data_IF_466928579675
#
_entry.id   IF_466928579675
#
_cell.length_a   1.000
_cell.length_b   1.000
_cell.length_c   1.000
_cell.angle_alpha   90.00
_cell.angle_beta   90.00
_cell.angle_gamma   90.00
#
_symmetry.space_group_name_H-M   'P 1'
#
loop_
_entity.id
_entity.type
_entity.pdbx_description
1 polymer ?
#
# COMPACT_ATOMS: atom_id res chain seq x y z
N UNK A 1 11.75 -11.00 18.21
CA UNK A 1 13.07 -12.00 19.12
C UNK A 1 13.59 -12.75 18.25
N UNK A 2 14.78 -12.86 18.14
CA UNK A 2 15.82 -13.91 17.44
C UNK A 2 15.03 -15.24 18.06
N UNK A 3 15.02 -16.13 17.43
CA UNK A 3 14.18 -17.36 17.59
C UNK A 3 15.33 -18.28 18.41
N UNK A 4 15.32 -19.25 19.26
CA UNK A 4 16.08 -20.10 20.11
C UNK A 4 17.30 -20.89 18.97
N UNK A 5 16.50 -21.67 18.21
CA UNK A 5 17.01 -21.90 17.06
C UNK A 5 18.16 -21.54 16.20
N UNK A 6 17.71 -19.96 15.76
CA UNK A 6 18.90 -18.96 15.58
C UNK A 6 19.79 -18.69 16.55
N UNK A 7 19.52 -17.91 17.91
CA UNK A 7 20.76 -17.77 18.59
C UNK A 7 21.62 -18.88 19.31
N UNK A 8 21.04 -20.24 19.00
CA UNK A 8 22.15 -21.53 19.01
C UNK A 8 22.73 -22.10 18.16
N UNK A 9 22.48 -21.35 16.78
CA UNK A 9 23.20 -21.80 15.34
C UNK A 9 22.62 -22.84 14.73
N UNK A 10 21.56 -23.26 15.24
CA UNK A 10 20.87 -24.54 14.52
C UNK A 10 19.94 -24.18 13.43
N UNK A 11 19.59 -23.09 13.07
CA UNK A 11 19.63 -22.58 11.47
C UNK A 11 19.91 -21.05 11.81
N UNK A 12 20.15 -20.71 10.48
CA UNK A 12 20.69 -19.29 10.30
C UNK A 12 19.80 -18.76 9.92
N UNK A 13 19.29 -17.39 10.58
CA UNK A 13 18.34 -16.56 10.60
C UNK A 13 18.08 -15.75 9.51
N UNK A 14 17.10 -16.14 8.43
CA UNK A 14 16.60 -15.59 6.83
C UNK A 14 16.75 -14.45 7.04
N UNK A 15 17.56 -13.73 6.82
CA UNK A 15 17.15 -12.28 6.71
C UNK A 15 17.22 -12.19 5.37
N UNK A 16 16.38 -12.66 4.38
CA UNK A 16 16.38 -12.74 2.82
C UNK A 16 14.90 -12.28 3.16
N UNK A 17 14.83 -11.03 2.30
CA UNK A 17 13.33 -10.45 2.06
C UNK A 17 13.01 -11.45 1.32
N UNK A 18 11.81 -12.04 1.44
CA UNK A 18 10.91 -13.25 0.39
C UNK A 18 10.35 -12.36 -0.17
N UNK A 19 10.44 -12.48 -1.67
CA UNK A 19 9.78 -12.15 -3.18
C UNK A 19 9.23 -12.43 -3.78
N UNK A 20 8.37 -12.11 -4.56
CA UNK A 20 7.82 -13.00 -6.25
C UNK A 20 7.50 -14.67 -5.62
N UNK A 21 7.24 -14.81 -4.51
CA UNK A 21 6.91 -15.73 -4.31
C UNK A 21 6.13 -16.18 -3.05
N UNK A 22 5.32 -16.93 -2.51
CA UNK A 22 4.75 -17.19 -1.39
C UNK A 22 5.18 -18.47 -0.82
N UNK A 23 5.56 -19.18 0.14
CA UNK A 23 5.91 -19.91 0.70
C UNK A 23 5.12 -20.76 1.71
N UNK A 24 4.93 -21.83 2.16
CA UNK A 24 3.68 -22.91 2.94
C UNK A 24 3.74 -21.81 4.56
N UNK A 25 4.38 -21.31 4.81
CA UNK A 25 4.51 -20.25 6.00
C UNK A 25 3.89 -18.76 5.79
N UNK A 26 4.00 -18.63 4.70
CA UNK A 26 3.50 -17.17 4.53
C UNK A 26 1.77 -17.69 3.69
N UNK A 27 1.60 -18.56 3.48
CA UNK A 27 0.48 -19.13 2.82
C UNK A 27 -1.02 -19.14 3.71
N UNK A 28 -0.08 -20.27 5.17
CA UNK A 28 -0.43 -20.13 6.06
C UNK A 28 -1.05 -19.30 7.32
N UNK A 29 -0.03 -17.95 7.50
CA UNK A 29 -0.50 -17.00 7.75
C UNK A 29 -1.24 -16.18 7.25
N UNK A 30 -1.71 -15.98 5.99
CA UNK A 30 -2.72 -15.54 5.07
C UNK A 30 -3.84 -16.31 5.55
N UNK A 31 -3.91 -17.73 5.37
CA UNK A 31 -5.60 -18.06 5.24
C UNK A 31 -5.42 -18.11 6.84
N UNK A 32 -4.55 -17.96 8.34
CA UNK A 32 -5.21 -18.26 9.38
C UNK A 32 -5.84 -16.54 9.70
N UNK A 33 -5.59 -15.30 8.41
CA UNK A 33 -5.78 -13.86 8.42
C UNK A 33 -7.38 -14.13 8.14
N UNK A 34 -7.66 -14.75 6.87
CA UNK A 34 -8.73 -15.15 6.35
C UNK A 34 -9.63 -15.87 7.63
N UNK A 35 -9.23 -16.84 7.92
CA UNK A 35 -10.23 -17.21 9.18
C UNK A 35 -10.69 -17.11 10.27
N UNK A 36 -9.37 -16.05 10.74
CA UNK A 36 -10.20 -14.92 11.78
C UNK A 36 -11.45 -13.43 10.91
N UNK A 37 -11.10 -13.31 10.07
CA UNK A 37 -11.68 -12.54 9.15
C UNK A 37 -13.04 -13.11 9.25
N UNK A 38 -13.33 -14.62 8.77
CA UNK A 38 -14.42 -14.97 8.71
C UNK A 38 -15.17 -14.87 10.33
N UNK A 39 -14.79 -15.32 11.14
CA UNK A 39 -15.03 -15.35 12.48
C UNK A 39 -15.64 -13.71 13.01
N UNK A 40 -15.32 -12.80 12.16
CA UNK A 40 -15.50 -11.65 12.79
C UNK A 40 -16.73 -10.70 12.07
N UNK A 41 -16.97 -11.57 10.53
CA UNK A 41 -17.56 -10.98 9.39
C UNK A 41 -18.87 -11.61 9.48
N UNK A 42 -18.69 -12.83 10.03
CA UNK A 42 -19.78 -13.51 9.97
C UNK A 42 -20.07 -14.08 8.53
N UNK A 43 -21.38 -14.09 8.60
CA UNK A 43 -22.66 -13.72 7.15
C UNK A 43 -22.00 -12.80 6.18
N UNK A 44 -21.21 -11.74 6.24
CA UNK A 44 -21.04 -10.61 5.22
C UNK A 44 -19.71 -11.72 4.82
N UNK A 45 -19.28 -12.36 5.39
CA UNK A 45 -17.73 -13.46 4.73
C UNK A 45 -18.50 -14.34 3.02
N UNK A 46 -19.29 -14.38 3.84
CA UNK A 46 -20.27 -15.65 2.42
C UNK A 46 -20.47 -14.15 0.80
N UNK A 47 -20.99 -12.95 1.24
CA UNK A 47 -20.78 -11.92 0.36
C UNK A 47 -19.48 -11.35 -0.15
N UNK A 48 -18.46 -11.48 0.74
CA UNK A 48 -16.87 -11.28 0.40
C UNK A 48 -16.73 -12.47 -0.58
N UNK A 49 -16.52 -13.66 -0.11
CA UNK A 49 -16.37 -15.11 -1.24
C UNK A 49 -16.88 -14.89 -2.44
N UNK A 50 -18.53 -14.85 -2.10
CA UNK A 50 -19.38 -14.33 -3.77
C UNK A 50 -18.49 -13.92 -4.69
N UNK A 51 -18.42 -12.40 -4.27
CA UNK A 51 -18.09 -11.34 -4.86
C UNK A 51 -16.38 -12.01 -5.58
N UNK A 52 -15.80 -12.31 -4.94
CA UNK A 52 -14.38 -12.88 -5.79
C UNK A 52 -15.27 -14.21 -6.43
N UNK A 53 -15.28 -15.34 -6.09
CA UNK A 53 -15.78 -16.36 -7.21
C UNK A 53 -16.74 -15.35 -8.51
N UNK A 54 -17.73 -14.73 -8.34
CA UNK A 54 -17.71 -14.14 -9.68
C UNK A 54 -17.20 -12.87 -10.49
N UNK A 55 -16.32 -11.62 -9.55
CA UNK A 55 -16.31 -10.92 -10.05
C UNK A 55 -14.69 -10.68 -10.51
N UNK A 56 -13.97 -11.88 -9.41
CA UNK A 56 -12.57 -12.31 -9.50
C UNK A 56 -12.23 -13.19 -10.74
N UNK A 57 -13.22 -13.96 -9.84
CA UNK A 57 -12.68 -15.69 -11.50
C UNK A 57 -13.24 -15.82 -12.13
N UNK A 58 -14.51 -14.96 -12.61
CA UNK A 58 -15.70 -15.02 -13.47
C UNK A 58 -16.37 -16.02 -13.35
N UNK A 59 -16.84 -16.42 -12.10
CA UNK A 59 -17.42 -18.17 -12.22
C UNK A 59 -19.17 -17.90 -11.86
N UNK A 60 -19.61 -18.72 -12.45
CA UNK A 60 -21.34 -18.75 -12.17
C UNK A 60 -21.73 -18.77 -11.18
N UNK A 61 -23.00 -17.36 -10.54
CA UNK A 61 -22.84 -17.59 -9.22
C UNK A 61 -23.68 -18.96 -8.75
N UNK A 62 -24.80 -19.29 -9.26
CA UNK A 62 -25.06 -20.96 -9.13
C UNK A 62 -24.16 -21.89 -8.66
N UNK A 63 -23.12 -22.12 -9.14
CA UNK A 63 -22.34 -22.84 -9.00
C UNK A 63 -20.94 -22.47 -7.41
N UNK A 64 -21.05 -21.35 -6.90
CA UNK A 64 -20.96 -20.94 -6.15
C UNK A 64 -21.77 -21.43 -4.93
N UNK A 65 -23.41 -21.14 -4.65
CA UNK A 65 -24.33 -21.95 -3.78
C UNK A 65 -24.23 -23.57 -3.84
N UNK A 66 -23.92 -23.94 -4.78
CA UNK A 66 -23.76 -25.32 -5.08
C UNK A 66 -22.65 -25.95 -3.77
N UNK A 67 -21.75 -24.99 -4.15
CA UNK A 67 -20.45 -26.00 -3.59
C UNK A 67 -20.44 -25.20 -2.19
N UNK A 68 -20.96 -24.10 -1.31
CA UNK A 68 -20.92 -23.89 -0.14
C UNK A 68 -21.58 -24.43 0.61
N UNK A 69 -23.35 -25.57 -0.08
CA UNK A 69 -24.55 -25.94 0.04
C UNK A 69 -23.87 -27.81 0.56
N UNK A 70 -22.74 -28.12 -0.03
CA UNK A 70 -22.64 -29.58 -0.08
C UNK A 70 -21.03 -29.72 0.23
N UNK A 71 -20.27 -28.65 1.09
CA UNK A 71 -18.66 -28.64 1.16
C UNK A 71 -18.45 -27.76 2.03
N UNK A 72 -17.48 -28.45 2.84
CA UNK A 72 -16.49 -27.09 3.67
C UNK A 72 -15.94 -26.08 2.74
N UNK A 73 -16.33 -25.75 1.34
CA UNK A 73 -15.75 -25.00 0.86
C UNK A 73 -15.47 -23.34 1.09
N UNK A 74 -14.15 -22.96 1.11
CA UNK A 74 -13.95 -21.66 1.26
C UNK A 74 -13.30 -21.26 -0.35
N UNK A 75 -13.87 -20.26 -0.57
CA UNK A 75 -12.86 -19.35 -1.72
C UNK A 75 -11.71 -18.91 -1.66
N UNK A 76 -11.31 -18.66 -0.50
CA UNK A 76 -9.76 -18.25 -0.49
C UNK A 76 -8.80 -19.42 0.35
N UNK A 77 -9.17 -19.97 0.91
CA UNK A 77 -8.61 -21.03 1.61
C UNK A 77 -7.91 -22.03 0.18
N UNK A 78 -8.85 -22.32 -0.84
CA UNK A 78 -9.08 -23.64 -1.99
C UNK A 78 -8.13 -22.88 -2.75
N UNK A 79 -7.68 -21.39 -2.62
CA UNK A 79 -7.49 -20.90 -3.66
C UNK A 79 -5.75 -20.57 -3.33
N UNK A 80 -5.41 -20.27 -2.33
CA UNK A 80 -4.37 -19.72 -1.13
C UNK A 80 -3.65 -21.56 -1.03
N UNK A 81 -4.51 -22.52 -0.92
CA UNK A 81 -4.09 -23.98 -0.97
C UNK A 81 -3.28 -24.78 -2.61
N UNK A 82 -4.18 -24.26 -3.36
CA UNK A 82 -4.04 -24.51 -4.33
C UNK A 82 -2.69 -24.14 -5.20
N UNK A 83 -1.70 -24.90 -5.56
CA UNK A 83 -0.61 -25.32 -6.11
C UNK A 83 -0.39 -24.78 -7.35
N UNK A 84 -1.58 -24.93 -7.96
CA UNK A 84 -1.52 -24.45 -9.63
C UNK A 84 -1.70 -22.73 -9.55
N UNK A 85 -2.10 -22.14 -8.60
CA UNK A 85 -2.29 -20.70 -8.52
C UNK A 85 -1.18 -19.75 -8.39
N UNK A 86 -0.61 -18.87 -9.17
CA UNK A 86 0.63 -18.51 -9.12
C UNK A 86 0.76 -17.79 -8.18
N UNK A 87 1.34 -17.30 -7.19
CA UNK A 87 1.60 -16.34 -6.28
C UNK A 87 1.19 -15.01 -6.24
N UNK A 88 1.37 -14.60 -7.56
CA UNK A 88 0.61 -12.93 -7.89
C UNK A 88 -0.54 -13.14 -7.92
N UNK A 89 -1.39 -14.12 -8.69
CA UNK A 89 -2.92 -14.02 -8.82
C UNK A 89 -3.42 -14.47 -6.85
N UNK A 90 -2.31 -15.30 -6.14
CA UNK A 90 -3.14 -14.89 -4.84
C UNK A 90 -2.73 -14.04 -3.86
N UNK A 91 -2.42 -12.83 -4.36
CA UNK A 91 -2.08 -11.63 -3.41
C UNK A 91 -2.82 -10.91 -4.59
N UNK A 92 -3.84 -10.96 -5.23
CA UNK A 92 -4.73 -10.31 -6.42
C UNK A 92 -6.14 -10.42 -5.70
N UNK A 93 -6.34 -12.12 -4.60
CA UNK A 93 -7.14 -12.07 -4.03
C UNK A 93 -7.04 -10.79 -2.52
N UNK A 94 -6.08 -10.86 -2.17
CA UNK A 94 -6.04 -9.50 -0.87
C UNK A 94 -6.13 -7.88 -1.23
N UNK A 95 -6.00 -7.73 -2.74
CA UNK A 95 -6.21 -6.59 -3.44
C UNK A 95 -7.95 -6.76 -3.54
N UNK A 96 -8.18 -7.72 -4.08
CA UNK A 96 -10.18 -7.97 -4.49
C UNK A 96 -10.47 -7.68 -3.04
N UNK A 97 -10.32 -8.27 -1.86
CA UNK A 97 -10.93 -8.34 -0.82
C UNK A 97 -10.64 -6.54 0.23
N UNK A 98 -10.01 -5.73 -0.27
CA UNK A 98 -9.70 -4.34 0.61
C UNK A 98 -10.76 -3.64 -0.93
N UNK A 99 -11.00 -4.26 -2.36
CA UNK A 99 -11.57 -3.55 -3.02
C UNK A 99 -13.19 -3.38 -2.98
N UNK A 100 -13.41 -4.74 -2.05
CA UNK A 100 -15.02 -5.22 -1.55
C UNK A 100 -15.16 -4.53 -0.63
N UNK A 101 -14.01 -4.34 0.24
CA UNK A 101 -14.13 -3.56 1.64
C UNK A 101 -14.73 -1.60 1.24
N UNK A 102 -13.98 -1.24 0.26
CA UNK A 102 -14.15 -0.03 -0.49
C UNK A 102 -15.47 0.04 -1.39
N UNK A 103 -16.15 -0.86 -1.55
CA UNK A 103 -17.84 -0.79 -2.19
C UNK A 103 -18.67 0.04 -1.36
N UNK A 104 -19.19 1.04 -2.01
CA UNK A 104 -20.36 1.58 -1.61
C UNK A 104 -21.68 0.88 -0.57
N UNK A 105 -21.69 -0.59 -1.45
CA UNK A 105 -22.67 -1.14 -0.79
C UNK A 105 -21.97 -1.78 -0.01
N UNK A 106 -20.64 -2.03 0.59
CA UNK A 106 -20.27 -2.71 2.10
C UNK A 106 -20.30 -2.01 3.21
N UNK A 107 -20.83 -2.27 3.95
CA UNK A 107 -21.58 -1.78 5.57
C UNK A 107 -20.66 -2.91 6.61
N UNK A 108 -19.08 -2.78 6.21
CA UNK A 108 -18.09 -3.66 7.34
C UNK A 108 -17.24 -2.44 8.17
N UNK A 109 -17.88 -2.34 9.30
CA UNK A 109 -17.08 -1.66 10.32
C UNK A 109 -15.36 -1.31 10.07
N UNK A 110 -15.37 -0.31 9.66
CA UNK A 110 -13.61 0.31 9.45
C UNK A 110 -12.82 -0.55 10.58
N UNK A 111 -12.83 -0.51 12.00
CA UNK A 111 -12.40 -1.36 12.96
C UNK A 111 -11.98 -2.96 12.45
N UNK A 112 -12.85 -3.53 11.90
CA UNK A 112 -12.43 -4.86 11.55
C UNK A 112 -11.77 -4.85 10.31
N UNK A 113 -11.49 -4.04 9.38
CA UNK A 113 -10.53 -3.88 7.78
C UNK A 113 -9.45 -3.42 8.61
N UNK A 114 -9.29 -2.47 9.65
CA UNK A 114 -8.11 -2.09 9.97
C UNK A 114 -7.20 -3.01 10.74
N UNK A 115 -7.99 -3.76 11.44
CA UNK A 115 -7.68 -4.89 12.14
C UNK A 115 -7.01 -6.28 11.34
N UNK A 116 -7.94 -6.05 10.00
CA UNK A 116 -7.53 -7.32 8.94
C UNK A 116 -5.83 -6.98 8.39
N UNK A 117 -6.23 -5.58 8.24
CA UNK A 117 -4.68 -5.03 7.50
C UNK A 117 -3.85 -5.20 7.99
N UNK A 118 -3.72 -4.53 9.56
CA UNK A 118 -2.57 -5.02 10.61
C UNK A 118 -2.03 -6.56 11.17
N UNK A 119 -3.03 -7.24 10.65
CA UNK A 119 -2.73 -8.74 10.98
C UNK A 119 -2.01 -9.79 10.25
N UNK A 120 -2.39 -8.79 8.76
CA UNK A 120 -1.54 -9.53 7.41
C UNK A 120 -0.07 -8.82 7.25
N UNK A 121 -0.13 -7.03 7.67
CA UNK A 121 1.05 -6.70 7.69
C UNK A 121 2.40 -7.09 8.74
N UNK A 122 1.73 -7.16 9.75
CA UNK A 122 2.33 -8.19 11.13
C UNK A 122 2.96 -9.85 10.73
N UNK A 123 1.65 -10.29 9.80
CA UNK A 123 2.53 -11.42 9.20
C UNK A 123 3.64 -11.33 8.37
N UNK A 124 3.07 -10.28 7.20
CA UNK A 124 4.26 -10.39 6.25
C UNK A 124 5.58 -9.79 6.89
N UNK A 125 5.48 -8.67 7.94
CA UNK A 125 6.96 -8.32 8.51
C UNK A 125 7.51 -10.19 9.23
N UNK A 126 6.64 -10.12 10.03
CA UNK A 126 7.23 -11.76 10.66
C UNK A 126 7.88 -12.68 9.90
N UNK A 127 7.52 -12.77 8.46
CA UNK A 127 7.66 -13.91 7.67
C UNK A 127 8.91 -12.84 6.78
N UNK A 128 9.16 -12.05 6.91
CA UNK A 128 9.98 -11.45 5.88
C UNK A 128 9.67 -11.25 4.65
N UNK A 129 8.66 -11.20 4.19
CA UNK A 129 7.69 -11.13 3.13
C UNK A 129 7.77 -9.56 2.58
N UNK A 130 8.35 -9.15 1.18
CA UNK A 130 8.54 -7.58 1.11
C UNK A 130 7.05 -6.77 0.78
N UNK A 131 6.12 -7.56 0.73
CA UNK A 131 5.00 -6.84 0.61
C UNK A 131 4.07 -6.61 1.71
N UNK A 132 3.33 -5.19 1.35
CA UNK A 132 2.67 -5.00 2.62
C UNK A 132 1.16 -4.02 1.98
N UNK A 133 -0.12 -4.19 2.93
CA UNK A 133 -1.33 -3.46 2.78
C UNK A 133 -0.98 -2.41 2.99
N UNK A 134 -1.36 -1.14 2.23
CA UNK A 134 -1.42 0.10 3.09
C UNK A 134 -2.64 0.92 1.60
N UNK A 135 -3.37 1.69 2.59
CA UNK A 135 -4.67 2.24 1.89
C UNK A 135 -5.09 0.99 1.34
N UNK A 136 -5.41 -0.28 1.78
CA UNK A 136 -5.59 -1.70 1.01
C UNK A 136 -5.10 -1.68 -0.62
N UNK A 137 -3.99 -1.49 -0.32
CA UNK A 137 -3.31 -1.83 -1.76
C UNK A 137 -1.92 -2.41 -1.27
N UNK A 138 -2.13 -3.64 -2.03
CA UNK A 138 -0.60 -4.49 -1.72
C UNK A 138 0.60 -3.95 -2.51
N UNK A 139 1.74 -3.38 -2.09
CA UNK A 139 2.66 -3.04 -2.52
C UNK A 139 4.27 -3.41 -2.02
N UNK A 140 5.03 -3.61 -2.91
CA UNK A 140 6.06 -4.36 -2.58
C UNK A 140 7.21 -2.57 -1.91
N UNK A 141 6.64 -2.53 -0.51
CA UNK A 141 7.30 -1.92 0.72
C UNK A 141 7.88 -2.54 1.94
N UNK A 142 9.13 -2.62 2.10
CA UNK A 142 9.61 -3.77 2.94
C UNK A 142 10.17 -3.46 4.51
N UNK A 143 10.26 -1.81 4.71
CA UNK A 143 10.72 -1.51 5.96
C UNK A 143 9.75 -1.05 6.72
N UNK A 144 9.14 -1.45 7.82
CA UNK A 144 8.20 -0.75 8.71
C UNK A 144 8.24 1.18 8.93
N UNK A 145 9.89 1.48 8.71
CA UNK A 145 9.98 3.06 8.41
C UNK A 145 9.25 3.56 7.34
N UNK A 146 9.34 3.14 6.50
CA UNK A 146 8.95 2.80 4.81
C UNK A 146 7.29 3.19 4.73
N UNK A 147 6.88 2.00 5.55
CA UNK A 147 5.37 2.23 5.62
C UNK A 147 4.73 2.97 7.06
N UNK A 148 4.93 3.20 7.84
CA UNK A 148 4.69 4.21 8.98
C UNK A 148 4.95 5.54 8.41
N UNK A 149 5.84 5.71 7.68
CA UNK A 149 5.79 6.79 6.97
C UNK A 149 4.84 7.63 6.04
N UNK A 150 4.54 6.69 5.26
CA UNK A 150 2.82 6.76 4.20
C UNK A 150 1.74 6.81 5.31
N UNK A 151 1.72 5.93 6.62
CA UNK A 151 0.81 5.76 7.16
C UNK A 151 0.51 7.22 8.13
N UNK A 152 1.05 7.74 8.38
CA UNK A 152 1.51 8.68 9.38
C UNK A 152 0.73 10.38 8.44
N UNK A 153 1.45 9.81 6.92
CA UNK A 153 0.54 11.18 5.87
C UNK A 153 -0.92 10.95 5.45
N UNK A 154 -0.88 9.85 5.63
CA UNK A 154 -1.94 9.51 5.25
C UNK A 154 -3.44 10.41 6.39
N UNK A 155 -3.32 10.15 7.35
CA UNK A 155 -3.40 10.32 8.49
C UNK A 155 -3.48 11.60 8.89
N UNK A 156 -3.37 12.58 7.74
CA UNK A 156 -3.68 14.07 7.67
C UNK A 156 -4.79 14.43 7.43
N UNK A 157 -5.82 16.29 8.18
CA UNK A 157 -7.00 16.37 7.93
C UNK A 157 -6.97 16.92 6.57
N UNK A 158 -5.99 16.97 5.73
CA UNK A 158 -6.41 17.22 4.19
C UNK A 158 -6.42 16.51 3.20
N UNK A 159 -7.90 16.78 2.69
CA UNK A 159 -8.73 15.77 2.05
C UNK A 159 -7.87 15.28 0.95
N UNK A 160 -7.05 16.56 0.31
CA UNK A 160 -6.60 16.75 -0.62
C UNK A 160 -5.51 15.67 -1.04
N UNK A 161 -4.92 15.96 0.22
CA UNK A 161 -3.18 15.16 0.37
C UNK A 161 -3.21 13.73 0.36
N UNK A 162 -4.53 13.54 1.06
CA UNK A 162 -5.18 11.58 1.30
C UNK A 162 -5.51 11.38 -0.18
N UNK A 163 -6.37 11.96 -0.90
CA UNK A 163 -6.69 11.61 -2.37
C UNK A 163 -5.45 11.11 -2.88
N UNK A 164 -4.01 12.01 -2.72
CA UNK A 164 -3.05 12.30 -4.09
C UNK A 164 -2.38 10.88 -3.17
N UNK A 165 -1.77 10.42 -2.07
CA UNK A 165 -0.83 9.25 -1.34
C UNK A 165 -1.99 8.58 -1.60
N UNK A 166 -3.09 8.51 -1.42
CA UNK A 166 -3.90 6.53 -2.13
C UNK A 166 -3.67 6.79 -3.82
N UNK A 167 -3.73 7.59 -4.27
CA UNK A 167 -3.72 7.12 -6.13
C UNK A 167 -2.34 7.26 -6.42
N UNK A 168 -1.44 7.49 -5.44
CA UNK A 168 0.57 7.72 -5.43
C UNK A 168 0.35 5.96 -4.96
N UNK A 169 -0.44 4.92 -4.14
CA UNK A 169 -0.58 3.74 -3.57
C UNK A 169 -0.90 2.78 -4.98
N UNK A 170 -2.22 3.35 -5.30
CA UNK A 170 -2.83 2.85 -6.50
C UNK A 170 -1.97 2.70 -7.52
N UNK A 171 -1.45 3.71 -7.93
CA UNK A 171 -0.36 3.42 -9.07
C UNK A 171 0.87 2.76 -9.38
N UNK A 172 1.27 2.98 -7.77
CA UNK A 172 2.88 1.69 -7.53
C UNK A 172 1.80 0.54 -7.37
N UNK A 173 1.21 0.00 -6.97
CA UNK A 173 0.50 -1.53 -7.41
C UNK A 173 0.02 -1.75 -8.71
N UNK A 174 -0.09 -1.00 -9.67
CA UNK A 174 0.16 -1.26 -10.89
C UNK A 174 0.81 -0.68 -11.61
N UNK A 175 2.13 -0.26 -11.04
CA UNK A 175 3.29 -0.41 -11.54
C UNK A 175 3.73 0.63 -12.41
N UNK A 176 2.48 1.34 -12.56
CA UNK A 176 2.69 2.85 -12.95
C UNK A 176 3.95 4.28 -12.35
N UNK A 177 5.14 3.24 -11.95
CA UNK A 177 5.97 4.23 -11.28
C UNK A 177 6.08 5.50 -11.29
N UNK A 178 5.98 5.95 -12.70
CA UNK A 178 5.88 7.60 -13.16
C UNK A 178 4.41 8.47 -12.94
N UNK A 179 3.38 7.79 -12.83
CA UNK A 179 2.17 8.64 -12.05
C UNK A 179 2.34 8.21 -10.67
N UNK A 180 2.80 7.25 -9.80
CA UNK A 180 2.78 7.19 -8.28
C UNK A 180 3.63 8.36 -8.01
N UNK A 181 4.52 8.71 -8.61
CA UNK A 181 5.79 9.63 -8.50
C UNK A 181 5.09 11.29 -8.47
N UNK A 182 4.24 11.36 -9.32
CA UNK A 182 3.53 12.72 -10.04
C UNK A 182 2.52 12.51 -8.78
N UNK A 183 1.68 11.33 -8.37
CA UNK A 183 0.60 11.62 -7.38
C UNK A 183 1.56 11.99 -6.09
N UNK A 184 2.32 11.63 -5.63
CA UNK A 184 2.92 11.90 -4.31
C UNK A 184 3.71 13.57 -4.02
N UNK A 185 3.85 13.37 -5.81
CA UNK A 185 4.59 15.03 -5.32
C UNK A 185 3.00 16.23 -5.33
N UNK A 186 2.02 15.82 -6.33
CA UNK A 186 0.96 16.09 -5.70
C UNK A 186 0.28 16.41 -4.21
N UNK A 187 0.39 15.67 -3.80
CA UNK A 187 0.20 15.77 -2.26
C UNK A 187 1.18 16.57 -1.69
N UNK A 188 2.72 16.65 -1.65
CA UNK A 188 3.13 17.78 -1.22
C UNK A 188 2.76 19.03 -1.99
N UNK A 189 2.71 19.37 -3.00
CA UNK A 189 1.75 20.57 -3.52
C UNK A 189 0.81 20.84 -2.65
N UNK A 190 -0.24 19.89 -2.57
CA UNK A 190 -1.54 19.82 -1.94
C UNK A 190 -1.52 20.54 -0.59
N UNK A 191 -0.62 19.90 0.19
CA UNK A 191 -0.46 20.44 1.50
C UNK A 191 -0.19 21.64 1.70
N UNK A 192 1.36 22.03 0.71
CA UNK A 192 2.04 23.58 0.74
C UNK A 192 0.88 24.57 0.66
N UNK A 193 -0.15 24.48 -0.57
CA UNK A 193 -1.51 24.98 -0.56
C UNK A 193 -2.21 25.17 0.19
N UNK A 194 -2.58 24.46 1.08
CA UNK A 194 -3.93 23.88 2.55
C UNK A 194 -2.71 25.15 3.05
N UNK A 195 -1.41 24.73 3.64
CA UNK A 195 -0.96 25.91 4.75
C UNK A 195 -1.03 27.16 3.69
N UNK A 196 -0.68 27.89 2.95
CA UNK A 196 -0.06 29.02 2.47
C UNK A 196 -1.36 29.94 1.94
N UNK A 197 -2.41 28.88 1.23
CA UNK A 197 -3.38 29.40 0.77
C UNK A 197 -3.26 29.95 -0.98
N UNK A 198 -2.17 29.53 -1.01
CA UNK A 198 -1.94 29.75 -2.68
C UNK A 198 -2.25 28.95 -3.69
N UNK A 199 -2.25 29.15 -4.78
CA UNK A 199 -3.07 27.99 -6.00
C UNK A 199 -1.98 27.13 -6.51
N UNK A 200 -0.56 27.14 -6.08
CA UNK A 200 0.42 26.59 -7.09
C UNK A 200 1.64 26.21 -5.52
N UNK A 201 2.59 25.51 -5.93
CA UNK A 201 3.65 25.13 -4.54
C UNK A 201 3.90 26.17 -4.80
N UNK A 202 4.72 26.00 -3.46
CA UNK A 202 5.87 27.22 -2.63
C UNK A 202 5.95 26.79 -1.11
N UNK A 203 7.27 26.93 -0.72
CA UNK A 203 7.73 26.84 0.70
C UNK A 203 8.16 27.89 1.17
N UNK A 204 7.78 28.64 0.03
CA UNK A 204 8.90 30.39 0.82
C UNK A 204 7.67 31.37 1.58
N UNK A 205 6.48 30.62 1.51
CA UNK A 205 5.24 31.18 2.42
C UNK A 205 5.10 30.78 3.51
N UNK A 206 5.53 29.36 3.82
CA UNK A 206 5.38 28.57 4.80
C UNK A 206 6.30 29.35 6.04
N UNK A 207 6.95 30.61 6.19
CA UNK A 207 7.48 31.22 7.03
C UNK A 207 6.79 32.62 7.39
N UNK A 208 5.93 32.64 6.56
CA UNK A 208 4.64 33.47 7.28
C UNK A 208 3.45 32.98 8.02
N UNK A 209 3.57 31.91 8.01
CA UNK A 209 2.15 30.96 8.46
C UNK A 209 2.95 30.11 9.76
N UNK A 210 4.36 30.77 10.65
CA UNK A 210 4.96 30.80 11.66
C UNK A 210 5.31 29.50 11.39
N UNK A 211 5.42 28.81 10.57
CA UNK A 211 6.53 27.69 9.94
C UNK A 211 8.00 27.79 9.25
N UNK A 212 8.55 28.15 10.65
CA UNK A 212 10.56 28.54 10.38
C UNK A 212 11.28 26.94 10.01
N UNK A 213 11.78 26.78 8.69
CA UNK A 213 12.60 25.73 8.02
C UNK A 213 13.59 26.21 7.97
N UNK A 214 14.81 25.50 7.91
CA UNK A 214 15.81 25.98 8.27
C UNK A 214 15.80 25.52 6.20
N UNK A 215 16.42 27.01 5.34
CA UNK A 215 16.81 27.24 3.96
C UNK A 215 17.35 26.22 3.24
N UNK A 216 18.17 25.70 3.68
CA UNK A 216 18.90 24.03 2.91
C UNK A 216 17.50 23.18 3.08
N UNK A 217 16.82 22.78 4.04
CA UNK A 217 15.73 21.64 3.93
C UNK A 217 14.83 22.07 3.39
N UNK A 218 14.18 23.44 2.89
CA UNK A 218 13.42 23.92 1.87
C UNK A 218 13.64 23.31 0.82
N UNK A 219 15.50 24.15 0.31
CA UNK A 219 16.06 23.45 -0.95
C UNK A 219 16.22 22.39 -1.30
N UNK A 220 16.07 21.13 -0.24
CA UNK A 220 15.89 20.08 -0.56
C UNK A 220 15.00 19.39 -1.09
N UNK A 221 13.67 19.64 -0.47
CA UNK A 221 12.32 19.16 -0.51
C UNK A 221 12.05 20.20 -2.17
N UNK A 222 12.16 21.62 -2.10
CA UNK A 222 12.36 22.31 -3.58
C UNK A 222 12.93 21.24 -4.64
N UNK A 223 14.26 20.95 -4.61
CA UNK A 223 14.42 20.05 -5.66
C UNK A 223 13.97 18.45 -5.77
N UNK A 224 13.54 17.99 -4.80
CA UNK A 224 12.77 16.96 -5.14
C UNK A 224 11.55 16.98 -5.85
N UNK A 225 10.34 18.00 -5.18
CA UNK A 225 9.84 18.34 -5.78
C UNK A 225 9.93 18.89 -7.47
N UNK A 226 10.82 19.73 -7.85
CA UNK A 226 11.18 19.64 -9.20
C UNK A 226 12.09 18.81 -10.06
N UNK A 227 12.55 17.63 -9.72
CA UNK A 227 12.60 16.58 -10.00
C UNK A 227 11.23 16.41 -10.96
N UNK A 228 10.31 15.69 -10.27
CA UNK A 228 9.24 15.82 -10.82
C UNK A 228 8.44 16.33 -11.87
N UNK A 229 9.05 17.71 -12.36
CA UNK A 229 9.02 18.29 -13.39
C UNK A 229 10.30 18.81 -14.77
N UNK A 230 11.38 18.10 -13.87
CA UNK A 230 12.18 17.83 -14.56
C UNK A 230 11.98 17.32 -16.47
N UNK A 231 12.93 17.88 -17.58
CA UNK A 231 12.40 17.79 -18.63
C UNK A 231 12.79 16.42 -19.23
N UNK A 232 13.85 15.68 -18.88
CA UNK A 232 14.41 14.64 -18.86
C UNK A 232 14.50 13.74 -18.38
N UNK A 233 13.83 13.73 -16.92
CA UNK A 233 13.45 13.13 -15.96
C UNK A 233 12.10 12.89 -15.23
N UNK A 234 11.21 14.37 -15.31
CA UNK A 234 10.39 14.30 -14.99
C UNK A 234 8.88 13.84 -15.39
N UNK A 235 8.37 13.20 -14.21
CA UNK A 235 7.23 12.54 -14.45
C UNK A 235 6.14 13.04 -14.55
N UNK A 236 6.02 14.29 -14.90
CA UNK A 236 5.01 15.15 -15.05
C UNK A 236 4.76 16.07 -17.03
N UNK A 237 6.13 14.99 -17.32
CA UNK A 237 6.05 15.15 -18.82
C UNK A 237 5.47 14.27 -19.35
N UNK A 238 4.86 14.31 -20.34
CA UNK A 238 3.90 13.39 -21.30
C UNK A 238 4.13 12.30 -21.96
N UNK A 239 5.63 12.62 -22.36
CA UNK A 239 6.78 11.80 -23.15
C UNK A 239 7.81 11.02 -22.41
N UNK A 240 8.20 10.22 -21.98
CA UNK A 240 9.30 10.15 -21.46
C UNK A 240 9.42 8.84 -22.15
N UNK A 241 11.06 8.36 -22.73
CA UNK A 241 11.35 7.62 -23.10
C UNK A 241 11.62 6.18 -21.98
N UNK A 242 10.46 5.33 -22.37
CA UNK A 242 10.74 4.18 -21.59
C UNK A 242 11.87 3.29 -21.80
N UNK A 243 12.84 3.42 -22.71
CA UNK A 243 14.03 2.61 -22.80
C UNK A 243 15.05 4.10 -21.81
N UNK A 244 15.04 5.00 -21.46
CA UNK A 244 15.93 5.81 -20.62
C UNK A 244 16.15 5.65 -19.77
N UNK A 245 17.41 5.58 -19.56
CA UNK A 245 18.20 4.98 -17.91
C UNK A 245 17.62 5.58 -16.72
N UNK A 246 17.12 6.64 -16.86
CA UNK A 246 16.29 7.49 -16.10
C UNK A 246 14.67 7.04 -15.70
N UNK A 247 14.47 6.42 -16.35
CA UNK A 247 12.77 5.71 -16.68
C UNK A 247 12.70 5.11 -14.98
N UNK A 248 11.68 5.36 -13.83
CA UNK A 248 11.49 5.42 -13.03
C UNK A 248 10.89 3.71 -12.68
N UNK A 249 12.04 3.33 -11.59
CA UNK A 249 11.22 2.13 -11.54
C UNK A 249 10.78 1.90 -10.24
N UNK A 250 10.33 0.69 -9.66
CA UNK A 250 9.83 0.65 -8.14
C UNK A 250 10.52 1.54 -7.31
N UNK A 251 11.76 1.07 -7.01
CA UNK A 251 13.01 1.51 -5.99
C UNK A 251 13.05 3.32 -6.00
N UNK A 252 12.60 3.40 -7.05
CA UNK A 252 12.57 5.42 -7.53
C UNK A 252 10.99 5.61 -6.96
N UNK A 253 10.06 5.01 -7.51
CA UNK A 253 8.73 5.23 -6.92
C UNK A 253 8.51 5.04 -4.85
N UNK A 254 8.90 4.39 -4.78
CA UNK A 254 8.97 3.98 -3.15
C UNK A 254 9.49 5.06 -2.39
N UNK A 255 10.87 5.08 -3.21
CA UNK A 255 11.68 6.42 -2.40
C UNK A 255 11.22 7.61 -2.75
N UNK A 256 10.66 8.06 -3.41
CA UNK A 256 9.76 9.45 -4.11
C UNK A 256 8.56 9.68 -2.77
N UNK A 257 7.77 8.12 -2.82
CA UNK A 257 6.19 8.03 -1.82
C UNK A 257 7.16 8.40 -0.54
N UNK A 258 7.58 7.80 -0.12
CA UNK A 258 8.30 7.56 1.29
C UNK A 258 8.82 9.00 1.68
N UNK A 259 9.30 9.90 0.71
CA UNK A 259 10.49 11.07 1.26
C UNK A 259 9.17 12.40 1.06
N UNK A 260 8.21 12.07 0.22
CA UNK A 260 7.15 13.02 0.23
C UNK A 260 6.05 12.84 0.85
N UNK A 261 5.91 11.97 1.64
CA UNK A 261 5.05 10.84 3.01
C UNK A 261 5.90 11.86 4.10
N UNK A 262 7.14 11.76 4.38
CA UNK A 262 7.81 12.22 5.40
C UNK A 262 8.32 13.75 4.86
N UNK A 263 8.48 14.41 4.80
CA UNK A 263 7.75 15.79 4.41
C UNK A 263 6.94 16.56 4.57
N UNK A 264 5.47 15.70 4.38
CA UNK A 264 4.49 16.39 4.85
C UNK A 264 3.89 15.61 6.04
N UNK A 265 4.48 14.82 7.02
CA UNK A 265 4.58 14.28 8.23
C UNK A 265 5.56 15.55 8.84
N UNK A 266 6.77 15.85 8.50
CA UNK A 266 7.53 16.80 9.21
C UNK A 266 7.03 18.44 9.18
N UNK A 267 5.91 18.77 7.97
CA UNK A 267 5.84 19.85 7.74
C UNK A 267 4.27 20.47 8.86
N UNK A 268 3.79 19.02 8.96
CA UNK A 268 2.42 18.45 9.83
C UNK A 268 3.06 19.08 11.25
N UNK A 269 3.89 18.48 11.66
CA UNK A 269 4.61 19.09 12.87
C UNK A 269 5.23 19.86 13.16
N UNK A 270 5.26 21.24 12.36
CA UNK A 270 6.02 22.29 12.53
C UNK A 270 4.62 23.46 12.46
N UNK A 271 3.32 22.19 11.95
CA UNK A 271 2.58 23.60 12.09
C UNK A 271 1.88 23.90 13.44
N UNK A 272 2.10 22.73 14.18
CA UNK A 272 1.47 22.68 15.93
C UNK A 272 3.00 23.39 16.18
#
# INVERSE_FOLDING_TARGET
MTLFSERYGYTNPSNVIIRKEITVGIQNAICNCYDELEERLGSYYFNLQEYIWTSHFNLRKDKFQENIKYSNFDVFINSFENPNIKWFNKLDLIDETFAFFKMPTCHIDSWVIDQFQEKLNNEFARLNFAYRIIDGYVVEVSSEEEVKAIEDALATEVESVKNHLSNALEKLSERDYRNSIKEAASALEAFTRDISGESTYSLKWLDKEGIVIHKMLKDIMDKMYYYTCDKEVGCRHSHMDPNSPYTPTADEAVFMLVSFSSAINYLTKKRQ
#
